data_IF_588225176504
#
_entry.id   IF_588225176504
#
_cell.length_a   1.000
_cell.length_b   1.000
_cell.length_c   1.000
_cell.angle_alpha   90.00
_cell.angle_beta   90.00
_cell.angle_gamma   90.00
#
_symmetry.space_group_name_H-M   'P 1'
#
loop_
_entity.id
_entity.type
_entity.pdbx_description
1 polymer ?
#
# COMPACT_ATOMS: atom_id res chain seq x y z
N UNK A 1 -11.57 21.56 11.95
CA UNK A 1 -10.91 21.31 10.80
C UNK A 1 -9.27 20.19 11.13
N UNK A 2 -9.05 20.13 12.49
CA UNK A 2 -7.73 19.27 13.05
C UNK A 2 -7.54 17.71 12.41
N UNK A 3 -9.16 17.27 12.25
CA UNK A 3 -8.86 15.44 11.63
C UNK A 3 -8.96 15.65 9.96
N UNK A 4 -8.96 16.84 8.98
CA UNK A 4 -9.43 16.47 7.82
C UNK A 4 -7.70 16.46 7.27
N UNK A 5 -6.74 16.88 8.24
CA UNK A 5 -5.59 17.03 7.87
C UNK A 5 -4.67 15.58 8.39
N UNK A 6 -5.13 14.95 9.42
CA UNK A 6 -4.84 13.62 9.71
C UNK A 6 -5.16 12.16 8.39
N UNK A 7 -6.43 12.59 7.92
CA UNK A 7 -6.88 11.54 6.82
C UNK A 7 -6.02 11.64 5.66
N UNK A 8 -5.26 12.87 5.24
CA UNK A 8 -4.48 13.28 4.20
C UNK A 8 -2.91 12.37 4.28
N UNK A 9 -2.79 12.46 5.39
CA UNK A 9 -1.53 11.73 5.85
C UNK A 9 -1.89 9.88 5.35
N UNK A 10 -2.83 9.51 5.54
CA UNK A 10 -3.23 8.04 5.10
C UNK A 10 -3.12 7.56 4.05
N UNK A 11 -2.87 8.70 2.68
CA UNK A 11 -3.00 7.94 1.63
C UNK A 11 -1.49 7.98 1.49
N UNK A 12 -0.07 8.81 2.12
CA UNK A 12 1.26 8.25 1.92
C UNK A 12 1.64 7.10 2.17
N UNK A 13 0.64 5.81 2.16
CA UNK A 13 1.12 4.62 2.88
C UNK A 13 0.76 4.05 1.39
N UNK A 14 0.15 4.18 0.22
CA UNK A 14 -0.19 3.76 -1.04
C UNK A 14 1.17 3.59 -1.79
N UNK A 15 2.37 3.53 -1.54
CA UNK A 15 3.96 3.37 -1.90
C UNK A 15 4.28 1.99 -1.65
N UNK A 16 3.16 0.96 -1.90
CA UNK A 16 3.75 -0.92 -1.75
C UNK A 16 4.05 -0.70 -3.45
N UNK A 17 5.91 -1.07 -3.11
CA UNK A 17 7.12 -1.64 -3.54
C UNK A 17 7.04 -3.15 -4.18
N UNK A 18 7.45 -3.44 -5.30
CA UNK A 18 7.49 -5.27 -5.43
C UNK A 18 8.96 -5.70 -5.26
N UNK A 19 8.90 -7.43 -4.98
CA UNK A 19 10.18 -8.09 -4.77
C UNK A 19 10.87 -8.14 -6.19
N UNK A 20 11.41 -8.09 -6.78
CA UNK A 20 12.02 -9.11 -7.66
C UNK A 20 13.03 -10.01 -6.87
N UNK A 21 12.42 -11.54 -6.69
CA UNK A 21 12.99 -12.31 -6.16
C UNK A 21 14.51 -12.82 -6.68
N UNK A 22 14.79 -12.89 -8.06
CA UNK A 22 15.89 -13.35 -8.48
C UNK A 22 16.59 -12.51 -9.25
N UNK A 23 17.30 -11.11 -8.44
CA UNK A 23 17.80 -10.05 -8.36
C UNK A 23 18.06 -9.44 -6.70
N UNK A 24 16.91 -9.89 -5.93
CA UNK A 24 16.32 -9.52 -4.70
C UNK A 24 16.67 -7.91 -4.41
N UNK A 25 16.20 -7.18 -5.74
CA UNK A 25 15.86 -5.97 -5.79
C UNK A 25 13.99 -5.50 -5.03
N UNK A 26 14.10 -3.97 -4.95
CA UNK A 26 12.56 -3.79 -5.55
C UNK A 26 12.39 -2.99 -6.21
N UNK A 27 11.26 -3.24 -6.44
CA UNK A 27 10.81 -2.38 -8.04
C UNK A 27 9.72 -1.98 -8.15
N UNK A 28 9.36 -0.62 -8.54
CA UNK A 28 8.18 0.70 -8.71
C UNK A 28 7.05 -0.41 -9.25
N UNK A 29 7.31 -0.56 -10.74
CA UNK A 29 6.73 -0.73 -12.08
C UNK A 29 7.46 -1.82 -12.68
N UNK A 30 6.87 -2.34 -13.45
CA UNK A 30 7.47 -3.52 -14.14
C UNK A 30 6.53 -3.68 -15.69
N UNK A 31 7.09 -4.07 -16.83
CA UNK A 31 6.16 -4.32 -17.70
C UNK A 31 6.86 -5.27 -18.63
N UNK A 32 5.94 -6.38 -19.65
CA UNK A 32 6.77 -7.29 -20.56
C UNK A 32 6.31 -6.90 -21.67
N UNK A 33 7.73 -7.15 -22.71
CA UNK A 33 7.69 -6.53 -24.15
C UNK A 33 8.23 -7.50 -24.77
N UNK A 34 7.78 -8.31 -25.65
CA UNK A 34 8.78 -9.26 -26.69
C UNK A 34 9.35 -9.95 -25.93
N UNK A 35 8.94 -11.22 -24.61
CA UNK A 35 9.72 -11.49 -23.92
C UNK A 35 11.04 -11.32 -23.07
N UNK A 36 10.88 -9.78 -22.75
CA UNK A 36 11.62 -9.44 -22.28
C UNK A 36 10.77 -8.58 -21.21
N UNK A 37 12.04 -8.36 -19.33
CA UNK A 37 10.94 -7.83 -18.67
C UNK A 37 12.12 -6.38 -18.69
N UNK A 38 10.79 -5.42 -18.45
CA UNK A 38 11.29 -3.43 -18.05
C UNK A 38 10.98 -3.71 -16.54
N UNK A 39 11.30 -3.47 -16.04
CA UNK A 39 11.47 -2.82 -14.81
C UNK A 39 11.84 -1.75 -14.55
N UNK A 40 11.43 -1.04 -13.31
CA UNK A 40 11.54 0.27 -12.55
C UNK A 40 12.19 0.28 -11.20
N UNK A 41 13.54 -0.12 -10.88
CA UNK A 41 14.03 -0.12 -9.84
C UNK A 41 13.71 0.67 -8.56
N UNK A 42 13.34 0.58 -7.33
CA UNK A 42 13.43 1.59 -6.27
C UNK A 42 14.61 2.54 -5.88
N UNK A 43 15.65 1.85 -6.20
CA UNK A 43 16.67 2.45 -5.69
C UNK A 43 17.07 3.38 -6.76
N UNK A 44 17.19 3.09 -8.00
CA UNK A 44 17.73 4.28 -9.03
C UNK A 44 16.73 4.88 -9.88
N UNK A 45 15.38 4.58 -9.73
CA UNK A 45 14.38 5.10 -10.53
C UNK A 45 14.75 5.06 -11.90
N UNK A 46 15.18 4.46 -12.46
CA UNK A 46 16.12 3.76 -14.08
C UNK A 46 15.13 2.89 -14.68
N UNK A 47 14.65 2.93 -15.94
CA UNK A 47 13.77 2.16 -16.03
C UNK A 47 15.24 1.21 -17.16
N UNK A 48 15.37 -0.56 -16.51
CA UNK A 48 16.48 -1.58 -16.92
C UNK A 48 15.43 -2.45 -17.33
N UNK A 49 15.99 -3.65 -17.77
CA UNK A 49 15.76 -4.47 -18.63
C UNK A 49 16.60 -5.82 -18.75
N UNK A 50 16.04 -6.94 -18.70
CA UNK A 50 16.42 -8.53 -19.01
C UNK A 50 15.78 -9.19 -19.38
N UNK A 51 16.45 -10.05 -20.30
CA UNK A 51 15.80 -11.29 -20.98
C UNK A 51 15.44 -12.60 -20.31
N UNK A 52 16.19 -13.32 -19.03
CA UNK A 52 15.79 -14.03 -18.02
C UNK A 52 14.11 -14.58 -17.97
N UNK A 53 13.98 -16.19 -18.24
CA UNK A 53 12.31 -16.33 -18.55
C UNK A 53 12.06 -16.97 -17.21
N UNK A 54 12.75 -17.34 -16.41
CA UNK A 54 11.82 -17.15 -14.83
C UNK A 54 11.62 -16.22 -14.02
N UNK A 55 11.30 -14.84 -14.80
CA UNK A 55 11.44 -13.32 -14.11
C UNK A 55 9.86 -13.34 -13.57
N UNK A 56 8.83 -13.98 -14.34
CA UNK A 56 7.53 -14.05 -14.30
C UNK A 56 7.04 -14.87 -13.14
N UNK A 57 7.43 -15.97 -12.24
CA UNK A 57 7.23 -16.22 -11.22
C UNK A 57 8.25 -15.54 -9.88
N UNK A 58 8.98 -14.74 -10.53
CA UNK A 58 10.00 -13.75 -9.38
C UNK A 58 9.54 -12.35 -8.69
N UNK A 59 8.58 -12.36 -9.15
CA UNK A 59 7.68 -10.78 -9.09
C UNK A 59 6.98 -11.07 -7.80
N UNK A 60 7.27 -10.42 -6.26
CA UNK A 60 6.34 -10.79 -5.01
C UNK A 60 5.85 -9.79 -4.98
N UNK A 61 4.77 -9.42 -4.60
CA UNK A 61 3.82 -7.91 -4.04
C UNK A 61 4.11 -8.07 -2.66
N UNK A 62 3.75 -6.66 -1.91
CA UNK A 62 3.65 -6.66 -0.78
C UNK A 62 4.71 -6.25 -0.33
N UNK A 63 5.59 -6.52 -0.87
CA UNK A 63 7.41 -5.62 -0.28
C UNK A 63 7.11 -3.92 -0.13
N UNK A 64 8.54 -3.29 0.56
CA UNK A 64 8.36 -2.02 0.64
C UNK A 64 10.19 -1.72 0.47
N UNK A 65 10.30 -0.50 -0.31
CA UNK A 65 11.79 -0.30 -0.09
C UNK A 65 11.93 0.49 1.10
N UNK A 66 13.18 -0.40 1.57
CA UNK A 66 13.84 0.85 2.83
C UNK A 66 15.28 1.38 2.29
N UNK A 67 15.40 3.00 2.01
CA UNK A 67 16.05 3.46 1.39
C UNK A 67 16.95 3.72 2.71
N UNK A 68 16.89 3.37 3.90
CA UNK A 68 18.08 3.62 4.61
C UNK A 68 18.59 1.93 5.16
N UNK A 69 18.22 0.95 4.55
CA UNK A 69 18.89 -0.24 4.78
C UNK A 69 19.48 -0.47 2.87
N UNK A 70 18.49 0.07 1.79
CA UNK A 70 18.70 -0.14 0.87
C UNK A 70 18.16 -2.28 0.67
N UNK A 71 17.34 -2.48 0.99
CA UNK A 71 16.44 -3.47 1.01
C UNK A 71 15.11 -3.57 0.82
N UNK A 72 14.46 -4.67 0.44
CA UNK A 72 12.89 -4.49 0.30
C UNK A 72 12.62 -5.51 1.65
N UNK A 73 11.73 -4.84 2.20
CA UNK A 73 11.37 -5.50 3.69
C UNK A 73 9.80 -5.88 3.16
N UNK A 74 9.22 -6.90 4.06
CA UNK A 74 7.57 -7.09 3.44
C UNK A 74 7.08 -6.11 4.40
N UNK A 75 5.66 -5.28 3.58
CA UNK A 75 4.79 -4.83 3.80
C UNK A 75 4.44 -5.58 4.75
N UNK A 76 3.43 -4.44 5.74
CA UNK A 76 2.30 -5.05 6.94
C UNK A 76 1.59 -6.01 6.41
N UNK A 77 1.33 -6.18 4.74
CA UNK A 77 0.29 -6.85 4.62
C UNK A 77 0.52 -8.34 4.37
N UNK A 78 1.53 -8.85 4.38
CA UNK A 78 2.47 -10.09 4.28
C UNK A 78 3.11 -10.24 5.92
N UNK A 79 3.09 -9.24 6.30
CA UNK A 79 3.71 -9.10 8.09
C UNK A 79 2.40 -10.01 8.95
N UNK A 80 1.03 -9.45 8.40
CA UNK A 80 0.02 -10.33 9.11
C UNK A 80 -0.66 -11.30 8.37
N UNK A 81 0.61 -11.99 7.77
CA UNK A 81 0.09 -13.32 6.48
C UNK A 81 -1.11 -13.25 5.54
N UNK A 82 -1.37 -11.73 5.18
CA UNK A 82 -2.55 -11.89 4.56
C UNK A 82 -1.98 -11.40 3.17
N UNK A 83 -3.14 -11.58 1.97
CA UNK A 83 -2.89 -10.75 0.77
C UNK A 83 -2.92 -9.35 0.49
N UNK A 84 -2.51 -8.72 0.04
CA UNK A 84 -2.63 -7.01 -0.05
C UNK A 84 -4.27 -6.79 -0.52
N UNK A 85 -4.98 -7.58 -1.35
CA UNK A 85 -6.10 -7.23 -1.70
C UNK A 85 -7.23 -7.69 -0.88
N UNK A 86 -7.10 -8.46 0.66
CA UNK A 86 -7.39 -9.16 1.87
C UNK A 86 -7.09 -7.89 2.63
N UNK A 87 -5.88 -6.92 2.84
CA UNK A 87 -5.50 -6.29 3.70
C UNK A 87 -6.44 -4.95 3.44
N UNK A 88 -6.23 -5.12 1.83
CA UNK A 88 -6.81 -3.18 1.65
C UNK A 88 -8.85 -3.39 2.03
N UNK A 89 -9.17 -4.53 1.45
CA UNK A 89 -10.22 -5.13 1.88
C UNK A 89 -10.69 -4.80 3.75
N UNK A 90 -9.96 -5.19 4.11
CA UNK A 90 -10.00 -5.28 5.77
C UNK A 90 -10.10 -3.56 6.10
N UNK A 91 -9.42 -2.95 5.40
CA UNK A 91 -8.95 -1.57 5.82
C UNK A 91 -10.26 -0.96 5.44
N UNK A 92 -10.51 -0.99 4.54
CA UNK A 92 -11.86 -0.32 4.02
C UNK A 92 -12.79 -0.34 4.76
N UNK A 93 -12.95 -1.93 5.27
CA UNK A 93 -13.90 -1.98 6.32
C UNK A 93 -13.69 -1.44 7.27
N UNK A 94 -12.93 -1.90 7.88
CA UNK A 94 -12.58 -0.92 9.29
C UNK A 94 -12.62 0.61 9.28
N UNK A 95 -12.80 1.49 7.96
CA UNK A 95 -13.01 2.77 8.03
C UNK A 95 -14.44 3.10 7.73
N UNK A 96 -15.47 2.10 7.18
CA UNK A 96 -16.04 2.47 7.16
C UNK A 96 -17.28 2.18 8.49
N UNK A 97 -16.68 1.18 9.52
CA UNK A 97 -17.19 1.08 10.75
C UNK A 97 -16.87 2.10 11.54
N UNK A 98 -15.45 2.80 11.39
CA UNK A 98 -15.17 3.95 12.10
C UNK A 98 -16.44 5.28 11.93
N UNK A 99 -16.10 4.95 10.53
CA UNK A 99 -17.01 5.91 9.94
C UNK A 99 -18.24 6.68 10.23
N UNK A 100 -19.21 4.88 10.48
CA UNK A 100 -20.61 4.91 11.09
C UNK A 100 -20.65 4.61 12.28
N UNK A 101 -19.26 4.57 13.41
CA UNK A 101 -19.95 5.27 14.38
C UNK A 101 -19.38 6.28 14.63
N UNK A 102 -18.47 7.25 14.17
CA UNK A 102 -18.48 8.47 14.17
C UNK A 102 -19.66 9.60 14.03
N UNK A 103 -20.08 8.82 13.10
CA UNK A 103 -21.78 10.00 12.56
C UNK A 103 -22.85 9.37 13.08
N UNK A 104 -22.58 8.11 14.10
CA UNK A 104 -23.72 7.76 15.21
C UNK A 104 -23.39 8.95 16.20
N UNK A 105 -21.93 8.97 17.17
CA UNK A 105 -21.58 10.02 18.04
C UNK A 105 -22.10 11.42 17.65
N UNK A 106 -21.99 11.32 16.63
CA UNK A 106 -21.62 13.05 15.92
C UNK A 106 -23.54 13.48 16.16
N UNK A 107 -23.97 12.87 15.58
CA UNK A 107 -25.67 12.94 15.50
C UNK A 107 -26.32 12.90 16.60
N UNK A 108 -25.91 11.90 17.92
CA UNK A 108 -26.05 12.27 19.15
C UNK A 108 -25.76 13.21 19.92
N UNK A 109 -24.64 13.84 19.56
CA UNK A 109 -24.10 15.08 20.47
C UNK A 109 -24.78 16.50 19.89
N UNK A 110 -25.29 16.42 18.37
CA UNK A 110 -26.23 17.68 18.11
C UNK A 110 -27.46 17.60 18.90
N UNK A 111 -27.92 16.36 18.36
CA UNK A 111 -29.29 16.49 19.22
C UNK A 111 -29.66 16.74 20.57
N UNK A 112 -28.35 16.15 21.54
CA UNK A 112 -28.26 16.49 22.77
C UNK A 112 -27.99 18.00 23.33
N UNK A 113 -27.01 18.59 22.34
CA UNK A 113 -26.98 19.95 22.41
C UNK A 113 -27.66 21.38 21.80
N UNK A 114 -27.84 21.13 20.42
CA UNK A 114 -29.35 21.62 20.07
C UNK A 114 -30.59 21.27 20.36
N UNK A 115 -31.18 20.50 21.24
CA UNK A 115 -32.50 19.72 21.37
C UNK A 115 -32.67 20.53 22.35
N UNK A 116 -32.42 21.16 22.99
CA UNK A 116 -32.36 21.82 24.16
C UNK A 116 -32.48 23.32 24.06
N UNK A 117 -33.72 23.89 23.06
CA UNK A 117 -34.34 24.93 23.43
C UNK A 117 -35.90 24.38 23.07
#
# INVERSE_FOLDING_TARGET
MKHLLSLLFITNLLNASMLLDSYNICIEDYYIQNKRLYFLPSSTMLWESTRDKNILKSVIHSYKYNSSTNRCEPDLSLKMGLQLEQFNFLLALIGVIFGGVFMFFTTQIFINVGGRR
#
